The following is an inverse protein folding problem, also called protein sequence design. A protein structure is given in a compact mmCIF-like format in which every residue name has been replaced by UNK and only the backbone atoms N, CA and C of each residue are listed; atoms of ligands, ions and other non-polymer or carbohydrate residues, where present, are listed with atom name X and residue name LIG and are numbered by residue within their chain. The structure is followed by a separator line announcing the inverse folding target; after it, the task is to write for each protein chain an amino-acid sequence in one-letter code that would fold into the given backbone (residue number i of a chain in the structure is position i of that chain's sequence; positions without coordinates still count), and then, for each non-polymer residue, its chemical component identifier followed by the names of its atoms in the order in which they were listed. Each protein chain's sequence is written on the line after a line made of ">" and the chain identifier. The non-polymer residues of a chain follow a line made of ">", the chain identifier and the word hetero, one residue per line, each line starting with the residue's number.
data_IF_706332950288
#
_entry.id   IF_706332950288
#
_cell.length_a   1.000
_cell.length_b   1.000
_cell.length_c   1.000
_cell.angle_alpha   90.00
_cell.angle_beta   90.00
_cell.angle_gamma   90.00
#
_symmetry.space_group_name_H-M   'P 1'
#
loop_
_entity.id
_entity.type
_entity.pdbx_description
1 polymer ?
#
# COMPACT_ATOMS: atom_id res chain seq x y z
N UNK A 1 -23.09 -32.40 31.50
CA UNK A 1 -21.40 -32.09 31.36
C UNK A 1 -20.69 -32.29 31.74
N UNK A 2 -19.35 -32.30 30.32
CA UNK A 2 -17.84 -33.05 30.95
C UNK A 2 -16.82 -32.19 30.91
N UNK A 3 -15.88 -32.20 32.01
CA UNK A 3 -15.29 -30.99 32.28
C UNK A 3 -13.76 -31.77 30.86
N UNK A 4 -13.69 -30.63 30.48
CA UNK A 4 -12.13 -30.55 29.56
C UNK A 4 -11.02 -29.51 30.00
N UNK A 5 -9.54 -29.93 29.84
CA UNK A 5 -8.79 -29.21 30.08
C UNK A 5 -8.27 -28.87 28.72
N UNK A 6 -8.44 -27.22 28.77
CA UNK A 6 -7.93 -26.39 27.22
C UNK A 6 -6.85 -25.42 27.68
N UNK A 7 -5.99 -25.04 26.46
CA UNK A 7 -5.43 -23.89 26.59
C UNK A 7 -5.40 -23.08 25.36
N UNK A 8 -5.63 -22.00 25.65
CA UNK A 8 -6.26 -20.71 24.47
C UNK A 8 -4.69 -20.06 24.38
N UNK A 9 -4.28 -20.32 22.92
CA UNK A 9 -3.35 -19.12 22.15
C UNK A 9 -4.38 -18.27 21.20
N UNK A 10 -3.69 -16.97 21.48
CA UNK A 10 -4.38 -16.14 20.76
C UNK A 10 -3.29 -15.39 19.72
N UNK A 11 -3.75 -14.42 18.46
CA UNK A 11 -2.99 -14.00 17.86
C UNK A 11 -3.68 -13.12 16.98
N UNK A 12 -3.08 -11.34 17.15
CA UNK A 12 -3.72 -10.36 16.27
C UNK A 12 -2.44 -9.82 15.94
N UNK A 13 -3.25 -9.45 14.36
CA UNK A 13 -2.27 -8.27 13.58
C UNK A 13 -2.12 -6.81 14.34
N UNK A 14 -3.37 -6.93 14.70
CA UNK A 14 -3.59 -5.55 15.24
C UNK A 14 -3.14 -5.15 16.66
N UNK A 15 -2.52 -4.14 17.01
CA UNK A 15 -2.55 -4.11 18.32
C UNK A 15 -3.76 -4.18 19.13
N UNK A 16 -3.93 -5.43 19.74
CA UNK A 16 -5.13 -5.35 20.36
C UNK A 16 -5.55 -4.66 21.53
N UNK A 17 -4.61 -3.78 22.36
CA UNK A 17 -4.90 -2.91 23.68
C UNK A 17 -5.52 -1.52 22.67
N UNK A 18 -5.14 -0.92 21.75
CA UNK A 18 -6.07 -0.22 20.74
C UNK A 18 -7.57 -0.50 20.48
N UNK A 19 -7.70 -1.52 20.09
CA UNK A 19 -9.11 -2.06 19.50
C UNK A 19 -9.70 -2.00 20.92
N UNK A 20 -9.18 -2.21 21.85
CA UNK A 20 -10.08 -2.33 22.75
C UNK A 20 -10.87 -0.84 23.51
N UNK A 21 -9.43 0.12 23.61
CA UNK A 21 -9.35 1.31 23.26
C UNK A 21 -10.86 1.96 22.44
N UNK A 22 -11.24 1.11 21.04
CA UNK A 22 -11.83 1.72 20.21
C UNK A 22 -13.53 1.07 20.28
N UNK A 23 -13.21 0.23 21.38
CA UNK A 23 -14.64 -0.56 21.32
C UNK A 23 -14.77 -1.87 20.59
N UNK A 24 -13.70 -2.22 19.67
CA UNK A 24 -13.96 -3.51 18.90
C UNK A 24 -13.77 -4.63 19.83
N UNK A 25 -13.13 -4.53 20.87
CA UNK A 25 -12.43 -5.69 22.28
C UNK A 25 -13.18 -5.20 23.57
N UNK A 26 -14.48 -5.87 23.76
CA UNK A 26 -14.25 -6.27 25.42
C UNK A 26 -13.51 -5.68 26.53
N UNK A 27 -13.60 -5.18 27.49
CA UNK A 27 -12.16 -5.10 27.94
C UNK A 27 -12.13 -6.09 29.01
N UNK A 28 -13.08 -7.10 29.23
CA UNK A 28 -13.25 -7.94 30.12
C UNK A 28 -12.09 -9.19 29.36
N UNK A 29 -12.55 -9.57 28.05
CA UNK A 29 -11.86 -10.49 27.51
C UNK A 29 -10.35 -10.28 27.31
N UNK A 30 -9.83 -8.70 27.06
CA UNK A 30 -9.04 -8.00 27.12
C UNK A 30 -7.36 -8.21 27.97
N UNK A 31 -8.37 -8.34 29.64
CA UNK A 31 -8.01 -8.51 30.71
C UNK A 31 -7.75 -10.14 30.75
N UNK A 32 -8.19 -10.97 30.21
CA UNK A 32 -8.45 -12.77 30.56
C UNK A 32 -7.29 -13.09 29.79
N UNK A 33 -7.08 -12.25 28.40
CA UNK A 33 -6.21 -13.03 27.39
C UNK A 33 -4.67 -12.37 27.61
N UNK A 34 -4.52 -11.00 28.27
CA UNK A 34 -3.45 -10.58 28.22
C UNK A 34 -2.78 -11.08 29.38
N UNK A 35 -3.39 -11.69 30.50
CA UNK A 35 -2.79 -12.21 32.09
C UNK A 35 -1.45 -13.16 32.11
N UNK A 36 -1.06 -13.64 31.05
CA UNK A 36 -0.13 -14.78 30.80
C UNK A 36 1.05 -13.49 29.93
N UNK A 37 1.35 -12.85 29.61
CA UNK A 37 2.08 -11.39 28.57
C UNK A 37 1.60 -12.18 27.16
N UNK A 38 2.21 -10.86 26.11
CA UNK A 38 2.32 -10.98 25.18
C UNK A 38 3.22 -11.50 24.35
N UNK A 39 3.71 -11.74 23.51
CA UNK A 39 4.63 -12.19 22.78
C UNK A 39 4.21 -11.56 21.56
N UNK A 40 5.41 -10.55 21.58
CA UNK A 40 5.50 -9.29 20.27
C UNK A 40 6.70 -10.08 19.27
N UNK A 41 6.28 -10.74 18.16
CA UNK A 41 6.87 -11.41 16.67
C UNK A 41 7.47 -9.53 15.90
N UNK A 42 8.68 -9.89 15.98
CA UNK A 42 9.50 -8.72 15.48
C UNK A 42 9.40 -8.78 14.26
N UNK A 43 9.35 -7.48 13.10
CA UNK A 43 9.40 -7.78 11.92
C UNK A 43 10.61 -8.25 11.38
N UNK A 44 10.70 -9.48 9.90
CA UNK A 44 12.05 -9.67 9.45
C UNK A 44 12.76 -8.70 9.36
N UNK A 45 12.39 -7.54 9.12
CA UNK A 45 13.73 -6.29 9.08
C UNK A 45 14.42 -6.11 9.95
N UNK A 46 13.53 -6.48 11.30
CA UNK A 46 14.57 -6.47 12.48
C UNK A 46 15.49 -7.78 13.11
N UNK A 47 15.26 -8.72 11.95
CA UNK A 47 15.78 -9.66 12.24
C UNK A 47 16.15 -10.39 11.28
N UNK A 48 17.21 -9.39 10.45
CA UNK A 48 17.99 -9.36 9.08
C UNK A 48 18.85 -10.65 8.82
N UNK A 49 19.53 -11.27 10.15
CA UNK A 49 20.50 -12.35 10.72
C UNK A 49 19.42 -13.24 10.29
N UNK A 50 18.49 -13.90 9.96
CA UNK A 50 17.51 -14.94 10.05
C UNK A 50 17.15 -15.28 8.56
N UNK A 51 17.45 -14.17 7.79
CA UNK A 51 17.00 -14.39 5.95
C UNK A 51 17.81 -15.29 5.48
N UNK A 52 18.61 -15.52 5.54
CA UNK A 52 19.44 -16.76 5.19
C UNK A 52 19.36 -18.12 5.23
N UNK A 53 18.39 -18.21 6.52
CA UNK A 53 18.53 -19.60 7.29
C UNK A 53 16.84 -19.91 6.45
N UNK A 54 15.93 -18.61 6.62
CA UNK A 54 14.37 -19.19 5.78
C UNK A 54 14.54 -18.96 4.80
N UNK A 55 15.47 -18.55 3.38
CA UNK A 55 15.27 -18.38 2.07
C UNK A 55 16.05 -19.77 1.78
N UNK A 56 16.90 -20.82 2.27
CA UNK A 56 17.36 -22.13 2.41
C UNK A 56 16.20 -22.57 2.52
N UNK A 57 15.58 -22.46 3.38
CA UNK A 57 14.38 -23.53 4.15
C UNK A 57 13.08 -23.54 3.29
N UNK A 58 12.83 -22.14 2.61
CA UNK A 58 11.79 -22.43 1.57
C UNK A 58 12.22 -22.47 -0.06
N UNK A 59 13.27 -23.01 -0.25
CA UNK A 59 14.31 -23.76 -0.86
C UNK A 59 13.96 -24.56 -1.47
N UNK A 60 14.43 -25.38 0.37
CA UNK A 60 14.83 -26.65 -0.15
C UNK A 60 12.81 -27.07 0.02
N UNK A 61 12.38 -26.54 0.48
CA UNK A 61 10.76 -27.00 0.87
C UNK A 61 10.06 -27.09 -0.42
N UNK A 62 10.62 -25.82 -1.27
CA UNK A 62 10.32 -25.90 -2.77
C UNK A 62 10.95 -26.87 -3.74
N UNK A 63 12.07 -27.41 -3.44
CA UNK A 63 12.81 -28.06 -4.10
C UNK A 63 12.07 -29.76 -3.88
N UNK A 64 11.79 -29.97 -2.98
CA UNK A 64 11.08 -31.09 -2.87
C UNK A 64 9.92 -31.70 -2.83
N UNK A 65 9.30 -30.23 -3.07
CA UNK A 65 7.84 -30.38 -3.86
C UNK A 65 7.89 -30.65 -5.10
N UNK A 66 8.76 -30.25 -5.60
CA UNK A 66 8.86 -29.75 -7.70
C UNK A 66 9.95 -31.06 -7.84
N UNK A 67 10.21 -31.80 -7.18
CA UNK A 67 11.58 -32.96 -7.12
C UNK A 67 12.59 -32.31 -7.94
N UNK A 68 12.93 -31.15 -7.74
CA UNK A 68 14.20 -30.11 -8.46
C UNK A 68 15.36 -29.85 -7.47
N UNK A 69 16.59 -29.40 -7.73
CA UNK A 69 17.52 -29.00 -7.26
C UNK A 69 18.17 -28.00 -7.46
N UNK A 70 17.29 -26.67 -7.22
CA UNK A 70 17.11 -25.51 -7.35
C UNK A 70 18.14 -25.05 -6.29
N UNK A 71 19.31 -24.21 -7.15
CA UNK A 71 20.75 -23.17 -5.79
C UNK A 71 20.22 -21.96 -6.48
N UNK A 72 20.54 -20.83 -5.47
CA UNK A 72 20.78 -19.97 -5.42
C UNK A 72 22.01 -18.72 -5.55
N UNK A 73 22.14 -18.42 -6.55
CA UNK A 73 23.15 -17.37 -6.45
C UNK A 73 23.89 -16.78 -5.34
N UNK A 74 24.97 -16.53 -4.94
CA UNK A 74 25.92 -15.55 -3.94
C UNK A 74 24.81 -13.65 -4.06
N UNK A 75 24.92 -13.72 -4.92
CA UNK A 75 24.59 -12.37 -5.54
C UNK A 75 22.64 -12.11 -5.29
N UNK A 76 22.09 -13.13 -5.82
CA UNK A 76 21.12 -13.39 -5.17
C UNK A 76 20.25 -13.47 -4.32
N UNK A 77 21.45 -14.11 -2.51
CA UNK A 77 21.12 -14.01 -1.47
C UNK A 77 21.20 -13.23 -1.25
N UNK A 78 22.52 -12.37 -1.55
CA UNK A 78 23.05 -10.69 -0.90
C UNK A 78 22.13 -9.78 -1.31
N UNK A 79 21.37 -9.65 -1.99
CA UNK A 79 19.94 -9.14 -2.52
C UNK A 79 19.16 -9.56 -1.75
N UNK A 80 18.54 -10.73 -1.26
CA UNK A 80 17.50 -10.80 -0.57
C UNK A 80 17.42 -10.62 0.87
N UNK A 81 18.86 -10.47 1.13
CA UNK A 81 18.91 -10.16 2.34
C UNK A 81 19.55 -8.54 2.81
N UNK A 82 19.36 -8.19 1.69
CA UNK A 82 19.17 -6.05 1.52
C UNK A 82 18.00 -5.45 1.25
N UNK A 83 17.05 -6.61 1.32
CA UNK A 83 15.42 -6.24 1.07
C UNK A 83 14.78 -6.07 2.60
N UNK A 84 14.23 -4.73 2.20
CA UNK A 84 13.43 -4.33 4.03
C UNK A 84 12.07 -5.14 3.02
N UNK A 85 11.55 -6.24 4.21
CA UNK A 85 10.56 -6.97 3.65
C UNK A 85 9.16 -6.52 5.18
N UNK A 86 8.84 -4.64 4.37
CA UNK A 86 8.33 -4.11 5.56
C UNK A 86 6.66 -4.77 5.45
N UNK A 87 6.14 -5.47 4.22
CA UNK A 87 4.81 -5.30 4.12
C UNK A 87 4.33 -6.19 4.61
N UNK A 88 5.09 -7.78 4.01
CA UNK A 88 4.87 -9.47 4.33
C UNK A 88 5.85 -10.03 5.01
N UNK A 89 6.98 -9.52 5.43
CA UNK A 89 7.47 -9.75 6.38
C UNK A 89 8.15 -11.32 5.78
N UNK A 90 7.95 -12.51 6.56
CA UNK A 90 8.38 -14.07 6.19
C UNK A 90 7.48 -14.55 5.20
N UNK A 91 6.63 -14.15 5.07
CA UNK A 91 5.45 -14.34 3.68
C UNK A 91 5.81 -13.96 2.05
N UNK A 92 6.24 -12.58 2.39
CA UNK A 92 7.06 -11.68 1.37
C UNK A 92 7.81 -12.36 0.52
N UNK A 93 9.06 -13.00 1.79
CA UNK A 93 10.46 -13.70 1.17
C UNK A 93 9.70 -15.05 0.80
N UNK A 94 9.29 -15.93 1.21
CA UNK A 94 8.83 -17.16 0.91
C UNK A 94 8.09 -16.46 -0.35
N UNK A 95 7.21 -15.62 -1.38
CA UNK A 95 6.83 -15.54 -2.03
C UNK A 95 7.85 -15.02 -3.12
N UNK A 96 8.89 -14.45 -2.99
CA UNK A 96 10.18 -14.28 -3.71
C UNK A 96 10.58 -15.46 -4.17
N UNK A 97 10.64 -16.52 -3.40
CA UNK A 97 11.67 -17.75 -3.54
C UNK A 97 10.74 -18.34 -4.34
N UNK A 98 9.34 -18.59 -3.92
CA UNK A 98 8.81 -19.40 -4.49
C UNK A 98 8.36 -18.95 -6.11
N UNK A 99 7.98 -17.56 -6.99
CA UNK A 99 8.41 -16.75 -7.98
C UNK A 99 9.72 -16.89 -8.57
N UNK A 100 10.59 -17.05 -7.87
CA UNK A 100 12.28 -16.80 -8.62
C UNK A 100 12.11 -18.47 -9.01
N UNK A 101 11.85 -19.09 -8.02
CA UNK A 101 12.24 -20.60 -8.33
C UNK A 101 11.06 -21.36 -9.25
N UNK A 102 10.04 -20.83 -9.84
CA UNK A 102 9.08 -21.21 -10.72
C UNK A 102 9.92 -20.63 -12.44
N UNK A 103 10.09 -19.48 -11.93
CA UNK A 103 10.98 -18.80 -13.25
C UNK A 103 12.17 -19.47 -13.68
N UNK A 104 12.93 -20.06 -12.73
CA UNK A 104 13.94 -20.41 -12.82
C UNK A 104 13.94 -22.27 -13.23
N UNK A 105 12.95 -22.41 -13.01
CA UNK A 105 12.20 -23.75 -13.29
C UNK A 105 11.83 -23.65 -15.18
N UNK A 106 11.26 -22.78 -15.05
CA UNK A 106 10.55 -22.09 -16.81
C UNK A 106 11.83 -21.94 -17.65
N UNK A 107 12.68 -21.14 -17.26
CA UNK A 107 13.78 -20.75 -17.99
C UNK A 107 14.36 -22.40 -18.01
N UNK A 108 14.19 -22.91 -17.52
CA UNK A 108 15.15 -24.64 -17.11
C UNK A 108 16.79 -24.56 -16.45
N UNK A 109 17.05 -23.65 -16.31
CA UNK A 109 18.29 -23.30 -15.22
C UNK A 109 18.05 -23.72 -13.78
N UNK A 110 18.85 -23.97 -13.69
CA UNK A 110 19.37 -24.81 -12.17
C UNK A 110 19.46 -23.77 -10.80
N UNK A 111 20.04 -22.32 -11.24
CA UNK A 111 20.92 -21.52 -10.33
C UNK A 111 19.85 -20.31 -10.55
N UNK A 112 19.45 -19.76 -9.55
CA UNK A 112 18.85 -18.75 -9.32
C UNK A 112 19.21 -17.75 -9.05
N UNK A 113 18.82 -16.84 -10.22
CA UNK A 113 20.10 -15.47 -10.51
C UNK A 113 18.60 -14.58 -10.38
N UNK A 114 19.26 -13.25 -9.79
CA UNK A 114 18.21 -11.79 -9.56
C UNK A 114 17.30 -11.78 -10.83
N UNK A 115 17.45 -11.75 -12.15
CA UNK A 115 16.17 -11.54 -12.80
C UNK A 115 15.43 -12.63 -12.87
N UNK A 116 15.43 -13.71 -12.21
CA UNK A 116 14.09 -14.45 -11.92
C UNK A 116 13.49 -13.72 -10.85
N UNK A 117 13.91 -12.99 -9.47
CA UNK A 117 13.09 -12.22 -8.61
C UNK A 117 12.10 -11.04 -8.89
N UNK A 118 10.78 -11.20 -8.18
CA UNK A 118 9.88 -10.52 -9.17
C UNK A 118 9.92 -8.95 -8.96
N UNK A 119 11.51 -8.20 -9.34
CA UNK A 119 12.08 -7.22 -8.98
C UNK A 119 10.78 -5.92 -9.91
N UNK A 120 10.40 -6.61 -11.36
CA UNK A 120 9.54 -5.46 -11.83
C UNK A 120 7.95 -5.38 -11.44
N UNK A 121 7.38 -5.96 -9.88
CA UNK A 121 6.40 -5.24 -9.25
C UNK A 121 7.01 -4.49 -8.09
N UNK A 122 8.25 -5.25 -8.06
CA UNK A 122 8.82 -4.15 -6.30
C UNK A 122 9.12 -3.02 -6.87
N UNK A 123 9.84 -2.63 -8.36
CA UNK A 123 10.15 -1.31 -8.66
C UNK A 123 9.08 -0.71 -8.78
N UNK A 124 7.84 -0.80 -8.89
CA UNK A 124 6.74 -0.01 -8.57
C UNK A 124 6.07 0.15 -7.58
N UNK A 125 6.96 -0.32 -6.58
CA UNK A 125 6.62 -0.26 -5.16
C UNK A 125 7.68 0.33 -4.68
N UNK A 126 9.04 0.34 -5.40
CA UNK A 126 9.96 1.40 -4.44
C UNK A 126 10.44 1.96 -5.62
N UNK A 127 9.20 3.20 -6.06
CA UNK A 127 9.54 4.09 -6.89
C UNK A 127 10.17 5.04 -5.76
N UNK A 128 11.31 5.50 -5.48
CA UNK A 128 12.05 6.83 -5.47
C UNK A 128 11.22 7.81 -6.12
N UNK A 129 10.80 8.87 -5.57
CA UNK A 129 9.52 9.54 -6.23
C UNK A 129 10.29 10.87 -7.25
N UNK A 130 11.22 10.04 -8.25
CA UNK A 130 11.63 11.02 -8.83
C UNK A 130 11.46 11.00 -10.79
N UNK A 131 10.85 9.82 -11.21
CA UNK A 131 11.12 9.58 -12.65
C UNK A 131 9.55 8.88 -13.44
N UNK A 132 8.08 8.86 -12.35
CA UNK A 132 7.41 8.67 -13.33
C UNK A 132 6.23 9.70 -13.22
N UNK A 133 6.55 10.91 -12.09
CA UNK A 133 5.36 11.99 -12.63
C UNK A 133 4.86 12.59 -14.02
N UNK A 134 5.61 12.47 -14.72
CA UNK A 134 5.62 13.71 -15.54
C UNK A 134 4.30 12.82 -17.23
N UNK A 135 4.11 11.07 -16.60
CA UNK A 135 3.38 10.91 -17.59
C UNK A 135 1.68 11.14 -16.82
N UNK A 136 1.36 11.06 -15.60
CA UNK A 136 -0.03 10.84 -14.79
C UNK A 136 -0.55 12.19 -14.84
N UNK A 137 0.95 13.20 -14.23
CA UNK A 137 -0.36 14.67 -14.19
C UNK A 137 0.21 15.37 -15.30
N UNK A 138 -0.96 16.51 -15.61
CA UNK A 138 -0.68 17.34 -16.69
C UNK A 138 0.39 18.49 -16.13
N UNK A 139 1.38 19.17 -17.31
CA UNK A 139 1.99 20.70 -16.93
C UNK A 139 0.87 21.28 -15.68
N UNK A 140 -0.36 21.60 -16.03
CA UNK A 140 -1.13 22.42 -14.84
C UNK A 140 -1.82 21.55 -13.76
N UNK A 141 -1.19 20.40 -13.41
CA UNK A 141 -1.93 19.39 -12.55
C UNK A 141 -0.33 19.41 -11.53
N UNK A 142 0.87 19.62 -12.24
CA UNK A 142 2.01 19.36 -11.69
C UNK A 142 2.41 20.66 -11.06
N UNK A 143 2.35 22.00 -11.52
CA UNK A 143 1.67 23.42 -11.19
C UNK A 143 1.02 23.39 -9.81
N UNK A 144 -0.36 23.28 -10.03
CA UNK A 144 -1.37 23.00 -8.52
C UNK A 144 -0.74 21.83 -7.66
N UNK A 145 0.31 20.80 -7.67
CA UNK A 145 0.34 20.07 -6.60
C UNK A 145 1.83 20.61 -6.17
N UNK A 146 2.89 20.92 -6.96
CA UNK A 146 3.88 21.44 -6.75
C UNK A 146 3.84 22.41 -5.49
N UNK A 147 2.51 23.21 -5.62
CA UNK A 147 2.03 24.48 -4.36
C UNK A 147 1.40 23.92 -3.20
N UNK A 148 0.67 23.06 -3.66
CA UNK A 148 -0.19 21.92 -2.50
C UNK A 148 1.11 21.50 -1.68
N UNK A 149 2.06 21.15 -2.10
CA UNK A 149 3.32 20.57 -1.89
C UNK A 149 4.08 21.09 -0.91
N UNK A 150 4.68 22.25 -1.64
CA UNK A 150 5.11 23.06 -0.58
C UNK A 150 4.53 23.83 0.62
N UNK A 151 3.05 23.52 0.63
CA UNK A 151 2.24 23.98 1.74
C UNK A 151 1.26 22.95 2.70
N UNK A 152 2.00 21.94 2.48
CA UNK A 152 1.81 20.97 3.41
C UNK A 152 0.26 20.34 3.00
N UNK A 153 -0.20 20.62 1.81
CA UNK A 153 -1.40 20.80 1.56
C UNK A 153 -2.99 21.75 2.02
N UNK A 154 -2.27 22.49 2.72
CA UNK A 154 -2.85 23.96 2.88
C UNK A 154 -3.43 24.77 1.58
N UNK A 155 -4.76 24.45 1.44
CA UNK A 155 -5.96 24.72 0.41
C UNK A 155 -5.59 26.53 -0.09
N UNK A 156 -5.93 27.13 1.17
CA UNK A 156 -5.99 28.60 1.21
C UNK A 156 -4.90 29.41 0.49
N UNK A 157 -3.73 28.80 1.30
CA UNK A 157 -2.23 29.15 1.12
C UNK A 157 -1.70 28.89 -0.27
N UNK A 158 -2.05 28.10 -0.72
CA UNK A 158 -1.65 27.84 -2.00
C UNK A 158 -2.76 28.16 -3.22
N UNK A 159 -3.94 28.12 -2.54
CA UNK A 159 -4.27 29.04 -4.05
C UNK A 159 -4.01 30.60 -4.15
N UNK A 160 -3.67 31.45 -2.68
CA UNK A 160 -2.99 32.52 -3.01
C UNK A 160 -1.90 32.92 -3.39
N UNK A 161 -0.74 31.81 -3.25
CA UNK A 161 0.28 31.63 -4.28
C UNK A 161 0.52 31.21 -5.77
N UNK A 162 -1.23 30.50 -6.20
CA UNK A 162 -1.12 30.78 -7.52
C UNK A 162 -1.88 31.46 -8.53
N UNK A 163 -2.50 32.45 -7.05
CA UNK A 163 -3.20 33.83 -7.86
C UNK A 163 -4.71 33.68 -8.21
N UNK A 164 -5.18 32.57 -7.21
CA UNK A 164 -6.66 32.53 -7.24
C UNK A 164 -7.31 33.32 -6.35
N UNK A 165 -8.69 33.85 -6.89
CA UNK A 165 -8.97 34.99 -6.20
C UNK A 165 -9.26 34.30 -4.53
N UNK A 166 -9.26 35.19 -3.88
CA UNK A 166 -9.61 35.09 -1.72
C UNK A 166 -10.97 34.29 -1.71
N UNK A 167 -10.84 33.49 -1.03
CA UNK A 167 -11.69 32.47 -0.60
C UNK A 167 -12.33 31.09 -2.43
N UNK A 168 -11.88 31.01 -3.36
CA UNK A 168 -12.04 30.37 -4.34
C UNK A 168 -11.47 29.09 -3.89
N UNK A 169 -12.82 28.47 -4.41
CA UNK A 169 -12.67 26.79 -3.83
C UNK A 169 -12.17 26.07 -5.13
N UNK A 170 -10.97 26.70 -5.97
CA UNK A 170 -11.03 26.44 -7.32
C UNK A 170 -9.89 25.05 -7.34
N UNK A 171 -8.42 25.39 -6.22
CA UNK A 171 -7.95 23.98 -6.04
C UNK A 171 -7.94 23.00 -5.61
N UNK A 172 -9.17 23.60 -4.47
CA UNK A 172 -10.19 21.79 -3.66
C UNK A 172 -10.63 21.18 -5.04
N UNK A 173 -11.32 21.82 -6.27
CA UNK A 173 -12.26 21.31 -6.49
C UNK A 173 -11.56 20.20 -7.82
N UNK A 174 -10.03 21.34 -8.48
CA UNK A 174 -9.22 20.42 -8.96
C UNK A 174 -8.06 18.79 -8.50
N UNK A 175 -8.65 19.54 -7.00
CA UNK A 175 -7.36 18.46 -6.26
C UNK A 175 -8.40 16.93 -6.37
N UNK A 176 -9.42 17.36 -6.17
CA UNK A 176 -11.23 16.49 -5.77
C UNK A 176 -10.83 15.78 -7.73
N UNK A 177 -10.67 16.35 -8.34
CA UNK A 177 -10.70 15.84 -10.20
C UNK A 177 -9.12 14.95 -10.23
N UNK A 178 -8.51 15.30 -9.65
CA UNK A 178 -7.36 15.20 -9.42
C UNK A 178 -7.26 13.33 -8.93
N UNK A 179 -7.59 13.65 -7.71
CA UNK A 179 -8.28 12.12 -7.02
C UNK A 179 -9.40 11.21 -7.55
N UNK A 180 -9.88 11.68 -8.91
CA UNK A 180 -10.94 10.64 -9.54
C UNK A 180 -10.30 10.38 -10.88
N UNK A 181 -9.29 10.68 -11.43
CA UNK A 181 -8.47 10.12 -12.03
C UNK A 181 -7.61 9.42 -11.51
N UNK A 182 -7.06 9.27 -10.41
CA UNK A 182 -6.04 8.72 -9.93
C UNK A 182 -6.82 7.55 -9.53
N UNK A 183 -8.28 7.55 -9.21
CA UNK A 183 -9.00 6.40 -8.69
C UNK A 183 -9.81 5.31 -9.94
N UNK A 184 -10.11 6.37 -11.05
CA UNK A 184 -10.31 5.63 -12.48
C UNK A 184 -8.98 5.09 -13.26
N UNK A 185 -7.53 5.79 -13.44
CA UNK A 185 -6.98 4.76 -13.62
C UNK A 185 -6.18 3.75 -13.11
N UNK A 186 -6.98 2.86 -11.85
CA UNK A 186 -6.49 1.99 -10.83
C UNK A 186 -7.61 0.41 -11.82
N UNK A 187 -6.74 -0.39 -12.05
CA UNK A 187 -7.51 -1.82 -12.75
C UNK A 187 -7.78 -2.46 -11.40
N UNK A 188 -9.29 -2.52 -11.33
CA UNK A 188 -9.63 -3.26 -10.34
C UNK A 188 -10.15 -2.86 -9.08
N UNK A 189 -10.85 -3.65 -8.05
CA UNK A 189 -11.57 -3.67 -6.83
C UNK A 189 -10.17 -2.38 -5.61
N UNK A 190 -10.52 -1.37 -5.97
CA UNK A 190 -9.91 -0.44 -4.94
C UNK A 190 -9.74 -0.96 -3.34
N UNK A 191 -8.46 -1.44 -3.15
CA UNK A 191 -7.81 -1.29 -1.55
C UNK A 191 -7.25 -0.21 -0.65
N UNK A 192 -7.21 -0.44 0.39
CA UNK A 192 -6.97 0.10 1.08
C UNK A 192 -4.94 0.39 1.00
N UNK A 193 -4.44 -0.47 0.47
CA UNK A 193 -2.83 -0.64 0.58
C UNK A 193 -3.06 0.57 -1.22
N UNK A 194 -3.93 0.40 -2.09
CA UNK A 194 -4.15 1.60 -3.58
C UNK A 194 -4.09 2.93 -2.87
N UNK A 195 -4.91 2.82 -2.08
CA UNK A 195 -5.35 4.14 -1.68
C UNK A 195 -4.42 5.16 -1.47
N UNK A 196 -3.48 4.23 0.00
CA UNK A 196 -2.21 4.46 0.32
C UNK A 196 -1.12 5.25 -0.71
N UNK A 197 -1.08 3.83 -1.61
CA UNK A 197 -0.13 4.72 -2.91
C UNK A 197 -0.43 5.81 -4.09
N UNK A 198 -1.81 5.85 -4.29
CA UNK A 198 -2.32 6.71 -4.56
C UNK A 198 -2.03 8.16 -3.69
N UNK A 199 -1.95 8.42 -2.69
CA UNK A 199 -2.02 9.20 -1.81
C UNK A 199 -0.55 9.72 -1.16
N UNK A 200 0.26 8.72 -1.36
CA UNK A 200 1.69 8.81 -1.81
C UNK A 200 2.38 9.61 -3.02
N UNK A 201 1.82 9.30 -4.32
CA UNK A 201 1.63 9.67 -5.59
C UNK A 201 1.58 10.92 -5.84
N UNK A 202 0.48 11.74 -4.77
CA UNK A 202 -0.34 13.10 -4.83
C UNK A 202 0.31 13.55 -4.28
N UNK A 203 0.70 12.98 -2.66
CA UNK A 203 2.14 14.08 -1.91
C UNK A 203 3.53 13.84 -2.58
N UNK A 204 4.07 13.18 -3.28
CA UNK A 204 4.94 13.13 -4.01
C UNK A 204 6.51 13.32 -3.07
N UNK A 205 6.18 12.78 -1.91
CA UNK A 205 7.34 12.34 -0.58
C UNK A 205 7.10 11.18 0.13
N UNK A 206 7.80 10.21 -0.30
CA UNK A 206 7.79 8.88 1.18
C UNK A 206 7.71 8.92 2.30
N UNK A 207 8.35 10.19 2.82
CA UNK A 207 8.56 10.40 4.09
C UNK A 207 7.48 10.89 4.95
N UNK A 208 6.72 11.48 4.43
CA UNK A 208 5.49 12.42 5.13
C UNK A 208 4.23 11.21 5.44
N UNK A 209 4.55 10.34 6.22
CA UNK A 209 3.86 9.41 6.22
C UNK A 209 2.31 9.74 6.79
N UNK A 210 2.49 11.37 7.75
CA UNK A 210 1.34 11.93 8.32
C UNK A 210 0.54 12.70 7.55
N UNK A 211 1.02 13.41 6.56
CA UNK A 211 0.41 14.08 5.36
C UNK A 211 -0.29 12.58 4.35
N UNK A 212 0.57 11.43 4.20
CA UNK A 212 -0.13 10.83 3.46
C UNK A 212 -1.39 10.53 3.79
N UNK A 213 -1.18 9.51 5.32
CA UNK A 213 -2.57 9.31 5.95
C UNK A 213 -3.73 10.38 6.03
N UNK A 214 -3.34 11.80 6.01
CA UNK A 214 -4.72 12.82 5.75
C UNK A 214 -5.06 12.71 4.37
N UNK A 215 -3.93 12.53 3.40
CA UNK A 215 -4.72 12.70 1.66
C UNK A 215 -5.42 11.29 1.76
N UNK A 216 -5.02 10.16 2.28
CA UNK A 216 -5.71 8.80 2.14
C UNK A 216 -6.96 8.83 2.92
N UNK A 217 -7.08 9.32 3.73
CA UNK A 217 -8.66 9.24 4.60
C UNK A 217 -9.50 10.20 3.44
N UNK A 218 -9.01 11.53 2.84
CA UNK A 218 -9.52 12.33 2.02
C UNK A 218 -10.23 11.50 0.78
N UNK A 219 -9.17 10.86 -0.14
CA UNK A 219 -9.26 9.96 -1.15
C UNK A 219 -10.63 8.75 -0.79
N UNK A 220 -10.56 7.77 0.53
CA UNK A 220 -11.33 7.06 0.99
C UNK A 220 -12.75 8.10 0.98
N UNK A 221 -12.81 8.64 1.63
CA UNK A 221 -14.05 9.58 1.99
C UNK A 221 -14.79 10.25 0.34
N UNK A 222 -13.56 10.45 -0.28
CA UNK A 222 -14.19 11.04 -1.89
C UNK A 222 -14.94 9.17 -2.56
N UNK A 223 -14.36 8.60 -2.80
CA UNK A 223 -14.48 7.24 -2.96
C UNK A 223 -15.79 6.66 -2.42
N UNK A 224 -16.46 6.68 -1.12
CA UNK A 224 -17.15 6.20 -0.52
C UNK A 224 -18.50 7.33 -0.83
N UNK A 225 -18.30 8.31 -0.96
CA UNK A 225 -19.20 9.30 -1.93
C UNK A 225 -19.61 8.98 -2.50
N UNK A 226 -19.12 8.70 -4.05
CA UNK A 226 -19.04 8.33 -4.69
C UNK A 226 -19.72 7.12 -5.17
N UNK A 227 -19.36 5.78 -4.23
CA UNK A 227 -20.43 4.37 -4.68
C UNK A 227 -22.08 5.41 -3.41
N UNK A 228 -21.56 6.42 -2.64
CA UNK A 228 -23.18 6.07 -2.03
C UNK A 228 -24.17 6.99 -2.69
N UNK A 229 -23.61 7.92 -4.12
CA UNK A 229 -23.84 8.42 -5.61
C UNK A 229 -24.72 7.83 -6.24
N UNK A 230 -23.71 6.72 -6.49
CA UNK A 230 -24.32 5.90 -7.80
C UNK A 230 -25.72 5.68 -8.16
N UNK A 231 -26.58 5.44 -6.41
CA UNK A 231 -27.71 4.89 -6.61
C UNK A 231 -28.81 6.46 -6.98
N UNK A 232 -28.21 7.12 -7.05
CA UNK A 232 -29.26 8.63 -6.61
C UNK A 232 -29.01 10.25 -7.31
N UNK A 233 -28.14 10.70 -7.58
CA UNK A 233 -27.89 11.46 -8.28
C UNK A 233 -26.26 11.94 -9.09
N UNK A 234 -25.91 11.13 -10.13
CA UNK A 234 -24.87 11.49 -11.36
C UNK A 234 -24.35 13.27 -11.46
N UNK A 235 -25.17 13.84 -11.17
CA UNK A 235 -24.77 15.25 -11.49
C UNK A 235 -24.42 16.05 -10.44
N UNK A 236 -24.44 15.52 -9.19
CA UNK A 236 -23.80 15.84 -7.92
C UNK A 236 -22.26 15.82 -7.84
N UNK A 237 -21.70 14.71 -8.49
CA UNK A 237 -20.64 14.83 -8.47
C UNK A 237 -19.75 15.56 -9.59
N UNK A 238 -20.43 15.89 -10.65
CA UNK A 238 -19.86 17.21 -11.47
C UNK A 238 -19.90 18.57 -11.48
N UNK A 239 -20.91 18.52 -10.00
CA UNK A 239 -20.67 19.92 -9.59
C UNK A 239 -19.65 20.69 -9.22
N UNK A 240 -19.10 22.11 -9.99
CA UNK A 240 -17.81 22.79 -9.56
C UNK A 240 -16.82 21.64 -10.15
N UNK A 241 -16.59 20.69 -10.30
CA UNK A 241 -15.73 19.88 -11.02
C UNK A 241 -14.90 20.46 -12.83
N UNK A 242 -13.89 20.69 -12.44
CA UNK A 242 -13.57 20.82 -13.80
C UNK A 242 -13.58 20.19 -15.82
N UNK A 243 -13.94 20.30 -16.38
CA UNK A 243 -14.33 19.46 -17.30
C UNK A 243 -13.71 18.38 -17.80
N UNK A 244 -12.21 18.86 -17.65
CA UNK A 244 -11.21 17.71 -18.15
C UNK A 244 -11.03 16.18 -17.25
N UNK A 245 -11.95 16.24 -15.72
CA UNK A 245 -12.13 15.08 -15.42
C UNK A 245 -13.46 14.22 -15.27
N UNK A 246 -14.47 14.78 -16.32
CA UNK A 246 -15.64 14.56 -16.26
C UNK A 246 -15.69 12.30 -16.80
N UNK A 247 -15.15 12.30 -17.59
CA UNK A 247 -14.42 11.48 -18.09
C UNK A 247 -14.24 10.54 -17.20
N UNK A 248 -13.31 11.07 -16.48
CA UNK A 248 -12.85 9.52 -15.19
C UNK A 248 -13.95 9.29 -14.30
N UNK A 249 -14.86 10.74 -14.02
CA UNK A 249 -15.98 10.19 -13.12
C UNK A 249 -16.73 9.13 -13.30
N UNK A 250 -17.12 9.37 -15.35
CA UNK A 250 -17.84 8.13 -15.98
C UNK A 250 -17.27 7.45 -15.52
N UNK A 251 -16.22 6.88 -16.23
CA UNK A 251 -15.26 5.83 -16.17
C UNK A 251 -15.84 4.88 -14.82
N UNK A 252 -16.12 6.16 -13.17
CA UNK A 252 -15.84 5.24 -12.07
C UNK A 252 -17.23 4.66 -11.97
N UNK A 253 -18.57 5.71 -12.65
CA UNK A 253 -19.93 5.60 -12.40
C UNK A 253 -20.25 3.74 -13.19
N UNK A 254 -19.49 3.66 -14.31
CA UNK A 254 -19.74 2.20 -15.38
C UNK A 254 -18.98 0.30 -14.45
#
# INVERSE_FOLDING_TARGET
>A
PKKVNVRFVFTSNQPVQEACQQGLIRQDFYRRINARGTIEIAPLSQRKTDIPALTRHFLEQWNRASQTDLTLSNETQEFLNSLDYQNYNVSELKSYITIASDRALFEHVKEIQLKHLPMNQTRALSVSPSTSTNSLFDADELKELSSLRKHGFNFTLAEKELGYASNAKTLTNHFRGICYKMLALQEGPVSANDMFSMAQTVVGSADNQHLIRKIGNKLERFYTRLKETIPANKEILLVNLPKKYWGYVEQLLT
#
